data_IF_459257784184
#
_entry.id   IF_459257784184
#
_cell.length_a   1.000
_cell.length_b   1.000
_cell.length_c   1.000
_cell.angle_alpha   90.00
_cell.angle_beta   90.00
_cell.angle_gamma   90.00
#
_symmetry.space_group_name_H-M   'P 1'
#
loop_
_entity.id
_entity.type
_entity.pdbx_description
1 polymer ?
#
# COMPACT_ATOMS: atom_id res chain seq x y z
N UNK A 1 -14.91 53.08 -26.71
CA UNK A 1 -15.13 51.67 -26.48
C UNK A 1 -13.75 51.46 -25.77
N UNK A 2 -14.07 50.86 -24.74
CA UNK A 2 -12.49 50.38 -23.28
C UNK A 2 -12.92 48.71 -24.38
N UNK A 3 -11.81 48.30 -24.51
CA UNK A 3 -11.75 46.54 -24.93
C UNK A 3 -11.10 46.03 -23.37
N UNK A 4 -11.69 45.88 -22.62
CA UNK A 4 -11.20 45.09 -21.60
C UNK A 4 -10.55 43.80 -21.67
N UNK A 5 -8.93 43.45 -21.90
CA UNK A 5 -8.24 42.46 -22.07
C UNK A 5 -8.20 41.14 -20.60
N UNK A 6 -8.97 40.35 -20.85
CA UNK A 6 -9.22 39.21 -19.88
C UNK A 6 -8.45 38.24 -19.96
N UNK A 7 -6.88 38.85 -18.80
CA UNK A 7 -5.81 37.58 -19.33
C UNK A 7 -6.16 36.44 -18.38
N UNK A 8 -6.24 35.46 -19.21
CA UNK A 8 -6.46 34.19 -17.96
C UNK A 8 -5.23 33.26 -17.50
N UNK A 9 -4.80 33.67 -16.44
CA UNK A 9 -3.94 33.32 -15.86
C UNK A 9 -4.16 31.77 -15.54
N UNK A 10 -3.42 30.53 -16.34
CA UNK A 10 -3.62 29.09 -16.81
C UNK A 10 -2.71 28.83 -15.00
N UNK A 11 -3.12 28.89 -13.99
CA UNK A 11 -1.98 28.41 -12.95
C UNK A 11 -2.14 26.24 -13.55
N UNK A 12 -0.68 26.82 -14.23
CA UNK A 12 -0.17 25.34 -13.77
C UNK A 12 0.22 24.72 -12.85
N UNK A 13 -0.27 23.70 -12.18
CA UNK A 13 0.21 22.78 -10.60
C UNK A 13 1.34 22.32 -10.61
N UNK A 14 2.84 22.27 -10.45
CA UNK A 14 3.49 21.29 -10.20
C UNK A 14 2.83 19.98 -10.43
N UNK A 15 3.25 18.70 -11.45
CA UNK A 15 3.14 17.63 -11.26
C UNK A 15 4.26 16.81 -10.08
N UNK A 16 3.63 17.00 -8.57
CA UNK A 16 4.97 16.44 -8.43
C UNK A 16 4.92 15.09 -8.44
N UNK A 17 6.56 14.57 -8.89
CA UNK A 17 6.64 13.35 -9.19
C UNK A 17 6.94 12.73 -7.53
N UNK A 18 5.85 12.04 -7.25
CA UNK A 18 6.51 11.28 -5.90
C UNK A 18 7.44 10.07 -5.97
N UNK A 19 8.39 10.62 -5.51
CA UNK A 19 9.63 9.81 -5.41
C UNK A 19 9.07 8.47 -4.73
N UNK A 20 9.21 7.12 -5.23
CA UNK A 20 9.31 6.27 -4.32
C UNK A 20 10.02 5.92 -3.14
N UNK A 21 9.02 5.74 -2.05
CA UNK A 21 10.10 5.51 -0.95
C UNK A 21 10.89 4.09 -0.73
N UNK A 22 11.86 3.61 -0.91
CA UNK A 22 12.34 2.63 -0.20
C UNK A 22 13.19 2.56 1.12
N UNK A 23 12.63 0.95 1.81
CA UNK A 23 13.13 0.94 2.95
C UNK A 23 13.79 -0.54 3.06
N UNK A 24 14.50 -0.10 4.40
CA UNK A 24 15.21 -2.01 4.66
C UNK A 24 14.10 -2.13 6.00
N UNK A 25 14.25 -3.28 6.46
CA UNK A 25 13.43 -3.92 7.57
C UNK A 25 13.24 -2.46 8.62
N UNK A 26 14.49 -2.20 9.12
CA UNK A 26 14.06 -1.23 9.94
C UNK A 26 13.59 0.20 9.71
N UNK A 27 13.87 0.63 8.55
CA UNK A 27 12.69 1.88 8.07
C UNK A 27 11.50 1.64 8.26
N UNK A 28 11.67 0.03 7.45
CA UNK A 28 9.59 0.09 7.10
C UNK A 28 8.71 -0.68 8.61
N UNK A 29 9.61 -1.86 9.84
CA UNK A 29 9.17 -1.40 10.81
C UNK A 29 8.11 -1.25 11.32
N UNK A 30 8.52 0.68 11.63
CA UNK A 30 7.53 1.65 12.32
C UNK A 30 6.33 2.37 11.44
N UNK A 31 6.12 1.94 10.03
CA UNK A 31 5.31 1.98 9.42
C UNK A 31 4.17 1.29 8.90
N UNK A 32 4.60 -0.26 9.63
CA UNK A 32 3.33 -1.47 10.09
C UNK A 32 3.16 -1.97 11.20
N UNK A 33 3.96 -1.26 12.26
CA UNK A 33 3.55 -1.29 13.77
C UNK A 33 2.90 0.25 14.46
N UNK A 34 2.52 0.68 13.70
CA UNK A 34 1.92 2.19 14.21
C UNK A 34 0.86 1.54 15.50
N UNK A 35 1.05 2.67 16.50
CA UNK A 35 0.38 2.53 17.62
C UNK A 35 -0.39 3.83 18.11
N UNK A 36 -1.56 3.99 16.78
CA UNK A 36 -2.97 5.11 16.72
C UNK A 36 -4.00 4.06 16.74
N UNK A 37 -5.07 4.85 16.57
CA UNK A 37 -6.66 4.60 17.02
C UNK A 37 -7.24 4.26 15.70
N UNK A 38 -6.04 4.45 14.34
CA UNK A 38 -6.86 3.80 12.89
C UNK A 38 -6.73 2.00 12.57
N UNK A 39 -7.31 1.74 11.61
CA UNK A 39 -7.20 0.47 11.10
C UNK A 39 -6.00 0.61 10.13
N UNK A 40 -5.29 -0.10 10.34
CA UNK A 40 -3.98 -0.31 9.03
C UNK A 40 -3.81 -1.53 8.00
N UNK A 41 -4.02 -1.61 7.25
CA UNK A 41 -4.10 -2.70 5.71
C UNK A 41 -3.23 -2.82 5.48
N UNK A 42 -1.70 -3.00 5.69
CA UNK A 42 -0.41 -3.76 4.94
C UNK A 42 -0.62 -5.14 3.89
N UNK A 43 -0.47 -4.51 3.09
CA UNK A 43 -0.19 -5.69 1.68
C UNK A 43 1.06 -6.14 1.11
N UNK A 44 1.80 -7.05 1.15
CA UNK A 44 2.70 -7.08 0.63
C UNK A 44 2.59 -8.04 -0.78
N UNK A 45 3.65 -7.39 -1.63
CA UNK A 45 2.80 -7.50 -3.21
C UNK A 45 4.50 -7.30 -4.12
N UNK A 46 4.31 -8.03 -5.31
CA UNK A 46 4.74 -7.28 -6.20
C UNK A 46 4.60 -7.39 -7.58
N UNK A 47 5.48 -6.87 -8.77
CA UNK A 47 4.80 -6.71 -9.77
C UNK A 47 4.81 -7.86 -10.83
N UNK A 48 6.04 -8.37 -10.51
CA UNK A 48 5.55 -10.19 -11.10
C UNK A 48 4.62 -11.29 -10.30
N UNK A 49 3.99 -10.68 -9.35
CA UNK A 49 3.23 -11.90 -8.27
C UNK A 49 1.75 -11.25 -9.34
N UNK A 50 1.63 -12.68 -10.19
CA UNK A 50 0.26 -12.44 -10.70
C UNK A 50 -1.21 -12.55 -9.83
N UNK A 51 -1.08 -13.38 -8.72
CA UNK A 51 -2.10 -13.24 -7.73
C UNK A 51 -2.50 -11.64 -7.07
N UNK A 52 -1.16 -11.33 -6.52
CA UNK A 52 -1.22 -10.05 -5.91
C UNK A 52 -1.73 -9.07 -6.64
N UNK A 53 -1.53 -8.93 -8.33
CA UNK A 53 -1.73 -8.16 -9.00
C UNK A 53 -3.46 -8.33 -9.63
N UNK A 54 -3.98 -9.15 -9.34
CA UNK A 54 -5.68 -9.34 -9.40
C UNK A 54 -6.25 -8.59 -8.45
N UNK A 55 -5.24 -8.73 -6.94
CA UNK A 55 -6.34 -8.26 -5.68
C UNK A 55 -6.11 -7.20 -5.09
N UNK A 56 -4.89 -6.46 -6.18
CA UNK A 56 -4.50 -4.70 -5.48
C UNK A 56 -5.39 -4.03 -5.83
N UNK A 57 -6.64 -3.83 -6.76
CA UNK A 57 -8.42 -3.30 -6.83
C UNK A 57 -8.86 -3.12 -5.79
N UNK A 58 -8.70 -4.20 -4.91
CA UNK A 58 -9.82 -4.33 -3.53
C UNK A 58 -9.37 -3.66 -2.72
N UNK A 59 -8.21 -3.33 -2.91
CA UNK A 59 -7.29 -2.66 -1.87
C UNK A 59 -7.61 -1.24 -2.44
N UNK A 60 -7.27 -0.91 -3.05
CA UNK A 60 -7.55 0.56 -3.30
C UNK A 60 -9.44 1.09 -3.56
N UNK A 61 -10.12 0.00 -3.46
CA UNK A 61 -11.63 0.29 -3.24
C UNK A 61 -11.86 0.27 -1.91
N UNK A 62 -11.48 -0.38 -0.96
CA UNK A 62 -11.71 -0.67 0.59
C UNK A 62 -10.37 1.22 1.55
N UNK A 63 -9.94 1.67 0.25
CA UNK A 63 -8.89 2.74 0.93
C UNK A 63 -9.83 4.11 0.68
N UNK A 64 -10.30 4.03 -0.53
CA UNK A 64 -11.37 5.02 -1.17
C UNK A 64 -12.78 4.73 -0.45
N UNK A 65 -13.21 3.73 0.02
CA UNK A 65 -14.41 3.57 0.50
C UNK A 65 -14.17 3.56 2.20
N UNK A 66 -13.47 3.44 2.86
CA UNK A 66 -12.99 3.63 4.25
C UNK A 66 -12.42 4.85 4.69
N UNK A 67 -12.16 5.82 4.12
CA UNK A 67 -10.80 6.85 3.96
C UNK A 67 -11.69 7.73 5.38
N UNK A 68 -12.80 8.21 5.60
CA UNK A 68 -13.76 8.40 6.59
C UNK A 68 -13.65 7.47 7.57
N UNK A 69 -13.48 6.08 7.84
CA UNK A 69 -13.68 5.65 8.63
C UNK A 69 -12.03 5.12 9.59
N UNK A 70 -11.18 5.76 9.01
CA UNK A 70 -9.73 5.97 9.42
C UNK A 70 -9.27 4.87 9.16
N UNK A 71 -9.44 3.94 8.24
CA UNK A 71 -8.46 3.08 7.38
C UNK A 71 -7.16 3.73 6.26
N UNK A 72 -6.37 3.02 6.54
CA UNK A 72 -5.10 3.21 5.98
C UNK A 72 -4.52 2.34 5.63
N UNK A 73 -4.45 2.25 3.83
CA UNK A 73 -4.05 1.07 3.32
C UNK A 73 -2.51 1.28 3.04
N UNK A 74 -1.25 0.71 3.26
CA UNK A 74 0.00 0.68 3.04
C UNK A 74 0.38 -0.79 1.83
N UNK A 75 0.79 -0.01 0.64
CA UNK A 75 1.49 -1.10 -0.54
C UNK A 75 2.43 -1.96 -0.22
N UNK A 76 3.19 -2.72 0.28
CA UNK A 76 4.87 -2.62 0.13
C UNK A 76 5.10 -3.76 -0.80
N UNK A 77 6.00 -3.33 -1.86
CA UNK A 77 6.21 -4.01 -2.78
C UNK A 77 7.70 -4.43 -2.25
N UNK A 78 7.45 -6.28 -2.52
CA UNK A 78 8.99 -6.64 -2.72
C UNK A 78 9.51 -6.81 -4.29
N UNK A 79 9.53 -5.57 -4.85
CA UNK A 79 10.06 -5.62 -6.48
C UNK A 79 11.49 -5.57 -6.38
N UNK A 80 12.22 -6.04 -6.83
CA UNK A 80 14.15 -5.81 -6.81
C UNK A 80 14.06 -4.55 -7.55
N UNK A 81 15.22 -4.11 -7.08
CA UNK A 81 15.95 -2.63 -6.87
C UNK A 81 15.44 -2.72 -8.35
N UNK A 82 16.42 -2.93 -9.47
CA UNK A 82 16.64 -3.31 -10.68
C UNK A 82 15.20 -2.97 -11.64
N UNK A 83 14.40 -3.25 -10.91
CA UNK A 83 12.74 -3.00 -11.20
C UNK A 83 12.11 -1.95 -11.09
N UNK A 84 12.39 -1.28 -9.98
CA UNK A 84 11.67 0.00 -9.74
C UNK A 84 11.91 0.79 -10.73
N UNK A 85 12.14 1.57 -11.90
CA UNK A 85 12.12 2.22 -13.19
C UNK A 85 11.40 1.20 -14.07
N UNK A 86 11.77 0.22 -14.31
CA UNK A 86 11.08 -0.81 -15.42
C UNK A 86 10.03 -1.46 -15.51
N UNK A 87 9.35 -1.40 -13.80
CA UNK A 87 8.58 -2.24 -13.68
C UNK A 87 7.42 -1.44 -12.73
N UNK A 88 8.19 -1.15 -11.29
CA UNK A 88 7.27 -0.84 -10.35
C UNK A 88 6.87 0.60 -10.15
N UNK A 89 7.57 1.44 -10.60
CA UNK A 89 7.07 2.86 -10.78
C UNK A 89 5.96 3.06 -12.28
N UNK A 90 5.95 2.62 -13.31
CA UNK A 90 5.12 2.44 -14.30
C UNK A 90 4.00 1.96 -14.16
N UNK A 91 3.69 0.48 -13.06
CA UNK A 91 2.97 -0.07 -12.74
C UNK A 91 2.01 0.69 -11.76
N UNK A 92 2.39 1.61 -10.92
CA UNK A 92 2.20 2.65 -9.61
C UNK A 92 1.56 3.92 -10.70
N UNK A 93 2.28 4.03 -11.84
CA UNK A 93 1.72 5.28 -12.42
C UNK A 93 0.18 5.40 -13.55
N UNK A 94 0.62 3.52 -14.31
CA UNK A 94 -0.19 2.98 -15.17
C UNK A 94 -2.25 3.21 -14.38
N UNK A 95 -1.71 2.37 -13.46
CA UNK A 95 -3.08 1.88 -12.21
C UNK A 95 -3.29 2.88 -11.39
N UNK A 96 -2.73 4.06 -11.86
CA UNK A 96 -3.04 5.48 -10.32
C UNK A 96 -3.27 4.82 -9.00
N UNK A 97 -2.33 3.87 -8.56
CA UNK A 97 -2.74 3.78 -7.45
C UNK A 97 -2.57 4.99 -6.32
N UNK A 98 -3.76 5.38 -5.44
CA UNK A 98 -3.52 5.99 -4.59
C UNK A 98 -3.34 6.05 -3.08
N UNK A 99 -3.26 4.53 -3.09
CA UNK A 99 -2.58 4.01 -1.63
C UNK A 99 -1.21 4.42 -1.67
N UNK A 100 -0.73 4.33 -0.57
CA UNK A 100 0.81 5.05 -0.08
C UNK A 100 1.84 3.57 -0.44
N UNK A 101 2.39 3.57 -1.28
CA UNK A 101 3.17 2.36 -2.04
C UNK A 101 4.60 2.87 -1.50
N UNK A 102 5.52 1.87 -0.81
CA UNK A 102 6.59 1.52 -0.38
C UNK A 102 7.25 0.30 -1.07
N UNK A 103 8.75 -0.07 -1.11
CA UNK A 103 9.59 -0.73 -1.58
C UNK A 103 10.11 -1.06 -0.40
N UNK A 104 10.60 -2.65 -0.12
CA UNK A 104 11.27 -2.96 0.69
C UNK A 104 12.37 -3.65 0.14
N UNK A 105 13.56 -3.15 0.24
CA UNK A 105 14.76 -3.65 0.02
C UNK A 105 15.39 -3.87 0.83
N UNK A 106 15.12 -4.97 1.61
CA UNK A 106 16.24 -5.52 2.79
C UNK A 106 16.63 -7.20 2.27
N UNK A 107 18.11 -7.66 1.89
CA UNK A 107 18.14 -8.86 1.34
C UNK A 107 17.90 -9.92 2.79
N UNK A 108 18.27 -9.54 3.98
CA UNK A 108 17.79 -10.39 4.68
C UNK A 108 16.61 -10.90 5.52
N UNK A 109 16.17 -11.71 4.45
CA UNK A 109 14.70 -12.29 4.44
C UNK A 109 15.03 -13.42 5.94
N UNK A 110 15.69 -14.03 6.24
CA UNK A 110 15.56 -15.03 7.33
C UNK A 110 15.45 -14.24 8.47
N UNK A 111 15.44 -12.84 8.49
CA UNK A 111 15.24 -11.84 9.96
C UNK A 111 14.10 -11.52 9.21
N UNK A 112 13.24 -10.78 8.64
CA UNK A 112 12.34 -9.85 8.42
C UNK A 112 10.88 -10.50 8.03
N UNK A 113 11.17 -11.59 7.45
CA UNK A 113 10.08 -12.52 7.30
C UNK A 113 9.37 -12.93 8.50
N UNK A 114 10.29 -13.71 9.56
CA UNK A 114 9.45 -14.02 11.05
C UNK A 114 9.41 -12.59 11.83
N UNK A 115 10.17 -11.68 11.48
CA UNK A 115 9.98 -10.39 12.41
C UNK A 115 9.03 -9.81 12.27
N UNK A 116 7.71 -10.00 10.87
CA UNK A 116 6.85 -9.74 10.24
C UNK A 116 5.74 -10.17 10.88
N UNK A 117 5.74 -11.55 10.52
CA UNK A 117 4.52 -12.85 11.15
C UNK A 117 5.66 -13.95 10.71
N UNK A 118 5.43 -14.99 12.35
CA UNK A 118 6.38 -16.21 12.67
C UNK A 118 5.90 -17.40 11.63
N UNK A 119 4.79 -17.22 11.14
CA UNK A 119 3.83 -18.27 10.56
C UNK A 119 4.26 -17.84 8.74
N UNK A 120 4.47 -16.87 8.63
CA UNK A 120 5.29 -16.27 6.95
C UNK A 120 6.16 -17.21 6.26
N UNK A 121 5.30 -17.67 5.26
CA UNK A 121 6.22 -18.36 4.62
C UNK A 121 7.58 -17.88 3.54
N UNK A 122 6.91 -16.30 3.46
CA UNK A 122 7.77 -15.24 2.41
C UNK A 122 7.03 -15.24 1.42
N UNK A 123 5.75 -16.52 1.08
CA UNK A 123 4.95 -16.43 -0.52
C UNK A 123 4.16 -14.76 -0.66
N UNK A 124 3.57 -14.69 -1.77
CA UNK A 124 3.21 -13.91 -2.00
C UNK A 124 1.56 -13.99 -2.38
N UNK A 125 0.42 -12.96 -2.30
CA UNK A 125 0.74 -12.00 -1.35
C UNK A 125 0.23 -12.40 0.03
N UNK A 126 0.59 -11.32 0.70
CA UNK A 126 0.04 -11.36 2.41
C UNK A 126 0.09 -10.18 2.58
N UNK A 127 -1.03 -10.20 3.57
CA UNK A 127 -1.65 -8.75 4.21
C UNK A 127 -2.05 -9.08 5.84
N UNK A 128 -1.37 -8.11 6.59
CA UNK A 128 -1.62 -7.56 7.66
C UNK A 128 -2.58 -6.74 7.62
N UNK A 129 -3.75 -6.95 8.65
CA UNK A 129 -4.67 -5.98 9.40
C UNK A 129 -5.11 -5.93 10.70
N UNK A 130 -4.44 -4.83 11.27
CA UNK A 130 -4.55 -4.46 12.84
C UNK A 130 -4.91 -3.27 13.09
N UNK A 131 -5.13 -2.92 14.31
CA UNK A 131 -6.00 -1.73 15.07
C UNK A 131 -5.53 -2.32 16.44
N UNK A 132 -4.62 -1.12 17.07
CA UNK A 132 -4.08 -1.06 18.35
C UNK A 132 -3.30 -2.52 18.45
N UNK A 133 -3.87 -3.28 19.69
CA UNK A 133 -3.43 -4.73 19.74
C UNK A 133 -4.12 -5.70 19.03
N UNK A 134 -4.61 -5.46 18.20
CA UNK A 134 -5.89 -6.11 17.48
C UNK A 134 -4.86 -6.80 16.06
N UNK A 135 -4.36 -7.78 16.00
CA UNK A 135 -3.82 -8.06 15.03
C UNK A 135 -3.92 -9.49 13.83
N UNK A 136 -3.91 -9.14 12.91
CA UNK A 136 -4.25 -10.44 12.00
C UNK A 136 -3.56 -10.83 10.80
N UNK A 137 -2.61 -11.67 10.70
CA UNK A 137 -2.03 -12.16 9.48
C UNK A 137 -2.90 -13.05 8.48
N UNK A 138 -2.34 -12.38 7.40
CA UNK A 138 -3.17 -13.44 6.26
C UNK A 138 -2.03 -13.73 4.78
N UNK A 139 -1.56 -14.62 4.71
CA UNK A 139 -0.84 -15.41 3.37
C UNK A 139 -2.11 -16.22 3.06
N UNK A 140 -2.62 -15.61 1.85
CA UNK A 140 -3.59 -15.55 0.54
C UNK A 140 -3.90 -14.46 -0.40
N UNK A 141 -4.42 -14.73 -1.22
CA UNK A 141 -5.41 -13.52 -2.02
C UNK A 141 -6.48 -13.64 -1.44
N UNK A 142 -7.16 -12.54 -1.10
CA UNK A 142 -8.72 -12.26 -1.35
C UNK A 142 -9.14 -11.98 -2.88
N UNK A 143 -10.69 -12.09 -2.46
CA UNK A 143 -12.04 -11.72 -3.13
C UNK A 143 -12.04 -10.04 -2.16
N UNK A 144 -12.61 -8.85 -3.18
CA UNK A 144 -13.25 -8.06 -2.65
C UNK A 144 -13.72 -8.24 -0.79
N UNK A 145 -14.83 -9.27 -1.02
CA UNK A 145 -16.01 -9.57 -0.28
C UNK A 145 -15.24 -10.40 0.96
N UNK A 146 -14.24 -11.15 0.55
CA UNK A 146 -13.75 -11.91 2.21
C UNK A 146 -12.73 -10.43 2.45
N UNK A 147 -12.01 -9.55 2.00
CA UNK A 147 -11.01 -8.20 2.09
C UNK A 147 -12.02 -7.71 2.88
N UNK A 148 -13.25 -7.14 2.48
CA UNK A 148 -13.80 -6.06 3.05
C UNK A 148 -14.55 -6.96 4.54
N UNK A 149 -15.07 -7.72 4.76
CA UNK A 149 -15.13 -9.13 5.74
C UNK A 149 -14.47 -8.94 6.65
N UNK A 150 -13.12 -9.28 6.40
CA UNK A 150 -12.33 -9.53 7.57
C UNK A 150 -11.67 -8.07 8.18
N UNK A 151 -11.56 -6.74 7.11
CA UNK A 151 -11.51 -5.59 7.81
C UNK A 151 -12.92 -5.08 8.65
N UNK A 152 -14.00 -5.10 8.35
CA UNK A 152 -14.82 -4.99 9.09
C UNK A 152 -14.87 -5.31 10.68
N UNK A 153 -13.99 -6.74 10.53
CA UNK A 153 -13.96 -7.57 11.89
C UNK A 153 -13.04 -5.80 13.19
N UNK A 154 -12.61 -5.13 12.41
CA UNK A 154 -11.40 -4.03 12.82
C UNK A 154 -12.34 -2.93 12.70
N UNK A 155 -13.35 -2.26 12.50
CA UNK A 155 -14.09 -0.98 12.31
C UNK A 155 -14.89 -1.11 13.85
N UNK A 156 -15.26 -2.38 14.03
CA UNK A 156 -16.27 -2.39 15.34
C UNK A 156 -15.61 -2.37 16.65
N UNK A 157 -16.01 -1.31 17.12
CA UNK A 157 -15.60 -0.59 18.64
C UNK A 157 -16.42 -2.11 19.53
#
# INVERSE_FOLDING_TARGET
>A
MKHFLLILLIFVLPVQDEKLEVYDYDGLEPLINQNDDKVHVVNFWATWCGPCIKELPYFEAINEKYDDDNVEVLLVSLDFPKKYDTALKPYIEKHKLKSRVVALNDTDQNRWIPAINENWSGALPATIIYRGNKRQFYEKSFTQEELETELKQFLKN
#
